data_IF_696231073328
#
_entry.id   IF_696231073328
#
_cell.length_a   1.000
_cell.length_b   1.000
_cell.length_c   1.000
_cell.angle_alpha   90.00
_cell.angle_beta   90.00
_cell.angle_gamma   90.00
#
_symmetry.space_group_name_H-M   'P 1'
#
loop_
_entity.id
_entity.type
_entity.pdbx_description
1 polymer ?
#
# COMPACT_ATOMS: atom_id res chain seq x y z
N UNK A 1 -18.99 37.25 -12.67
CA UNK A 1 -18.87 35.90 -12.91
C UNK A 1 -19.08 35.26 -11.27
N UNK A 2 -20.35 34.60 -11.22
CA UNK A 2 -20.31 33.82 -9.71
C UNK A 2 -19.28 32.43 -9.98
N UNK A 3 -18.31 31.67 -8.92
CA UNK A 3 -17.76 30.35 -9.06
C UNK A 3 -19.28 29.51 -8.91
N UNK A 4 -19.11 28.52 -9.90
CA UNK A 4 -19.85 27.36 -9.70
C UNK A 4 -19.49 27.15 -8.27
N UNK A 5 -20.64 26.54 -7.67
CA UNK A 5 -20.52 26.17 -6.32
C UNK A 5 -20.20 24.46 -6.61
N UNK A 6 -18.89 24.21 -5.96
CA UNK A 6 -18.51 22.58 -5.45
C UNK A 6 -19.77 21.71 -5.10
N UNK A 7 -20.39 21.03 -6.00
CA UNK A 7 -21.31 20.26 -4.92
C UNK A 7 -20.21 20.00 -3.50
N UNK A 8 -21.67 20.09 -2.80
CA UNK A 8 -21.33 19.68 -1.05
C UNK A 8 -21.27 18.48 -0.63
N UNK A 9 -20.30 17.78 -0.14
CA UNK A 9 -20.12 16.65 0.35
C UNK A 9 -21.82 16.10 1.10
N UNK A 10 -22.10 14.56 0.77
CA UNK A 10 -23.28 14.32 1.91
C UNK A 10 -22.75 14.80 3.01
N UNK A 11 -23.75 14.88 3.78
CA UNK A 11 -23.50 14.86 5.65
C UNK A 11 -23.10 13.77 5.79
N UNK A 12 -21.82 13.48 6.99
CA UNK A 12 -21.43 12.26 7.12
C UNK A 12 -22.50 11.95 8.30
N UNK A 13 -22.44 10.74 8.10
CA UNK A 13 -22.81 9.82 9.19
C UNK A 13 -21.99 9.55 10.51
N UNK A 14 -22.30 9.54 11.45
CA UNK A 14 -21.80 8.95 12.43
C UNK A 14 -21.35 7.50 12.63
N UNK A 15 -20.03 6.96 13.12
CA UNK A 15 -19.16 6.26 12.87
C UNK A 15 -18.75 5.49 14.59
N UNK A 16 -19.81 4.99 15.60
CA UNK A 16 -19.82 4.82 16.54
C UNK A 16 -18.98 3.73 17.19
N UNK A 17 -18.38 2.76 16.20
CA UNK A 17 -17.67 1.85 16.94
C UNK A 17 -16.58 2.27 16.44
N UNK A 18 -16.02 3.31 15.57
CA UNK A 18 -14.84 4.03 15.28
C UNK A 18 -14.74 4.85 16.63
N UNK A 19 -15.45 5.38 16.89
CA UNK A 19 -15.02 6.22 17.98
C UNK A 19 -15.37 5.73 19.55
N UNK A 20 -15.72 3.96 19.32
CA UNK A 20 -15.04 3.36 20.69
C UNK A 20 -13.81 2.61 20.67
N UNK A 21 -13.71 2.30 19.35
CA UNK A 21 -11.84 2.12 18.93
C UNK A 21 -11.27 3.09 18.83
N UNK A 22 -11.28 4.32 18.82
CA UNK A 22 -10.37 5.65 18.88
C UNK A 22 -10.28 5.47 20.91
N UNK A 23 -11.42 5.06 21.84
CA UNK A 23 -11.62 5.56 22.56
C UNK A 23 -10.53 4.56 23.70
N UNK A 24 -11.11 3.24 23.32
CA UNK A 24 -10.38 1.82 23.31
C UNK A 24 -8.89 2.15 23.49
N UNK A 25 -8.27 2.58 22.03
CA UNK A 25 -6.62 2.87 22.57
C UNK A 25 -6.28 4.17 22.83
N UNK A 26 -6.98 5.07 23.01
CA UNK A 26 -6.34 6.13 24.26
C UNK A 26 -6.57 5.84 25.98
N UNK A 27 -7.84 4.48 26.23
CA UNK A 27 -7.55 3.94 27.40
C UNK A 27 -6.50 3.14 27.52
N UNK A 28 -5.98 2.42 26.54
CA UNK A 28 -4.64 1.48 26.81
C UNK A 28 -3.53 2.01 26.45
N UNK A 29 -3.33 3.16 26.58
CA UNK A 29 -1.96 4.54 26.15
C UNK A 29 -2.16 5.00 27.81
N UNK A 30 -3.19 5.21 28.31
CA UNK A 30 -3.68 6.04 29.36
C UNK A 30 -2.50 5.30 30.61
N UNK A 31 -1.82 6.45 31.66
CA UNK A 31 -1.54 5.82 33.06
C UNK A 31 -2.52 4.87 34.06
N UNK A 32 -2.04 4.00 33.91
CA UNK A 32 -2.57 2.00 34.82
C UNK A 32 -3.56 1.69 33.56
N UNK A 33 -2.77 1.90 32.53
CA UNK A 33 -3.73 1.17 30.97
C UNK A 33 -2.49 0.02 30.61
N UNK A 34 -2.10 -0.42 29.25
CA UNK A 34 -0.97 -1.27 29.09
C UNK A 34 0.35 -0.24 28.41
N UNK A 35 1.38 -1.13 29.43
CA UNK A 35 2.49 -0.59 29.67
C UNK A 35 3.60 -0.45 27.79
N UNK A 36 2.97 -1.74 27.66
CA UNK A 36 3.34 -1.68 26.17
C UNK A 36 2.96 -1.02 25.18
N UNK A 37 1.89 -0.75 25.35
CA UNK A 37 1.10 0.39 23.99
C UNK A 37 1.76 1.93 24.49
N UNK A 38 1.64 2.22 25.98
CA UNK A 38 1.80 3.56 26.39
C UNK A 38 3.11 3.82 25.89
N UNK A 39 4.29 3.00 25.44
CA UNK A 39 5.95 2.97 25.40
C UNK A 39 6.46 3.07 23.46
N UNK A 40 5.01 3.00 22.90
CA UNK A 40 5.15 2.84 21.59
C UNK A 40 5.35 4.43 21.59
N UNK A 41 6.23 4.65 20.02
CA UNK A 41 6.39 5.30 19.17
C UNK A 41 6.17 5.28 17.91
N UNK A 42 6.35 6.19 17.02
CA UNK A 42 6.30 6.20 14.78
C UNK A 42 7.10 5.02 14.86
N UNK A 43 8.48 5.03 15.53
CA UNK A 43 9.43 4.28 14.93
C UNK A 43 9.02 3.02 15.59
N UNK A 44 8.86 2.84 16.44
CA UNK A 44 8.89 1.22 17.00
C UNK A 44 7.30 0.40 16.43
N UNK A 45 6.86 1.60 15.76
CA UNK A 45 5.60 0.94 15.09
C UNK A 45 5.59 0.24 13.71
N UNK A 46 6.72 0.52 13.28
CA UNK A 46 7.14 1.00 11.71
C UNK A 46 6.81 -0.53 11.29
N UNK A 47 7.59 -1.45 11.64
CA UNK A 47 7.42 -3.01 11.80
C UNK A 47 6.12 -3.46 11.50
N UNK A 48 5.18 -3.16 12.85
CA UNK A 48 3.80 -3.34 12.75
C UNK A 48 3.25 -3.25 11.14
N UNK A 49 3.21 -1.91 11.03
CA UNK A 49 2.80 -1.62 10.20
C UNK A 49 3.06 -2.42 8.56
N UNK A 50 3.92 -2.51 8.49
CA UNK A 50 4.69 -2.89 7.49
C UNK A 50 4.04 -4.81 7.48
N UNK A 51 3.80 -5.82 8.50
CA UNK A 51 3.18 -6.67 8.89
C UNK A 51 1.89 -6.47 8.75
N UNK A 52 0.59 -6.03 9.19
CA UNK A 52 -0.48 -5.70 8.91
C UNK A 52 -0.65 -5.19 7.26
N UNK A 53 0.35 -4.86 6.74
CA UNK A 53 -0.29 -4.65 5.62
C UNK A 53 0.17 -5.18 4.38
N UNK A 54 1.01 -6.32 4.68
CA UNK A 54 1.43 -7.82 4.28
C UNK A 54 0.71 -8.34 4.50
N UNK A 55 -0.21 -8.78 5.92
CA UNK A 55 -1.20 -9.77 6.17
C UNK A 55 -2.26 -9.20 5.72
N UNK A 56 -2.73 -7.99 5.42
CA UNK A 56 -3.89 -7.22 4.68
C UNK A 56 -4.17 -7.88 3.05
N UNK A 57 -2.53 -7.92 2.30
CA UNK A 57 -2.47 -8.69 0.75
C UNK A 57 -2.43 -9.98 1.11
N UNK A 58 -2.14 -10.99 2.13
CA UNK A 58 -2.67 -11.73 2.09
C UNK A 58 -3.73 -12.65 1.97
N UNK A 59 -4.43 -11.81 3.21
CA UNK A 59 -5.97 -12.10 3.61
C UNK A 59 -6.64 -12.00 1.92
N UNK A 60 -6.92 -10.71 1.33
CA UNK A 60 -7.08 -10.29 0.02
C UNK A 60 -6.25 -11.32 -1.19
N UNK A 61 -5.53 -12.13 -0.86
CA UNK A 61 -4.97 -12.93 -2.23
C UNK A 61 -5.68 -14.55 -1.92
N UNK A 62 -5.18 -14.68 -0.11
CA UNK A 62 -5.65 -16.09 -0.28
C UNK A 62 -6.40 -16.05 0.90
N UNK A 63 -7.34 -15.44 1.94
CA UNK A 63 -7.79 -15.48 2.85
C UNK A 63 -9.18 -15.61 2.05
N UNK A 64 -10.32 -15.44 2.80
CA UNK A 64 -11.70 -15.23 3.36
C UNK A 64 -12.48 -13.78 3.16
N UNK A 65 -13.40 -13.59 3.57
CA UNK A 65 -14.30 -12.14 3.27
C UNK A 65 -13.84 -11.69 4.83
N UNK A 66 -13.62 -12.85 5.86
CA UNK A 66 -13.36 -12.01 7.22
C UNK A 66 -12.08 -11.99 7.83
N UNK A 67 -11.10 -12.90 6.98
CA UNK A 67 -9.66 -12.59 7.17
C UNK A 67 -9.85 -10.85 6.77
N UNK A 68 -10.18 -10.73 5.56
CA UNK A 68 -9.76 -9.63 4.99
C UNK A 68 -10.54 -8.16 5.98
N UNK A 69 -11.51 -8.76 6.44
CA UNK A 69 -12.14 -7.76 7.68
C UNK A 69 -11.19 -7.96 9.09
N UNK A 70 -10.45 -8.80 9.25
CA UNK A 70 -9.59 -8.73 10.43
C UNK A 70 -8.47 -8.16 10.47
N UNK A 71 -8.37 -8.02 8.95
CA UNK A 71 -6.64 -7.50 8.79
C UNK A 71 -6.91 -6.02 8.06
N UNK A 72 -8.26 -5.19 8.08
CA UNK A 72 -8.42 -4.18 7.67
C UNK A 72 -8.81 -3.12 9.00
N UNK A 73 -8.84 -4.37 9.78
CA UNK A 73 -9.17 -3.46 11.48
C UNK A 73 -7.76 -3.21 11.80
N UNK A 74 -6.73 -4.14 11.93
CA UNK A 74 -5.09 -3.83 11.98
C UNK A 74 -4.52 -2.81 11.45
N UNK A 75 -4.53 -2.78 10.33
CA UNK A 75 -4.24 -1.61 9.53
C UNK A 75 -4.85 -0.20 9.82
N UNK A 76 -6.16 0.16 10.24
CA UNK A 76 -6.85 0.90 10.87
C UNK A 76 -6.51 0.86 11.91
N UNK A 77 -6.28 0.11 12.73
CA UNK A 77 -6.01 0.24 14.21
C UNK A 77 -4.21 0.67 14.17
N UNK A 78 -3.11 0.55 13.70
CA UNK A 78 -1.70 1.10 13.44
C UNK A 78 -2.17 2.99 13.26
N UNK A 79 -3.08 3.23 11.94
CA UNK A 79 -3.26 4.70 11.71
C UNK A 79 -3.68 5.27 12.85
N UNK A 80 -4.84 4.88 13.69
CA UNK A 80 -5.10 5.10 14.71
C UNK A 80 -4.07 5.21 16.10
N UNK A 81 -3.55 4.45 15.79
CA UNK A 81 -2.11 4.57 16.88
C UNK A 81 -1.32 5.53 16.67
N UNK A 82 -0.82 5.75 15.53
CA UNK A 82 -0.25 6.74 15.26
C UNK A 82 -0.96 8.15 15.26
N UNK A 83 -1.70 8.42 14.82
CA UNK A 83 -2.86 9.55 15.06
C UNK A 83 -2.96 10.03 16.91
N UNK A 84 -2.88 8.84 17.57
CA UNK A 84 -2.78 8.86 19.01
C UNK A 84 -1.21 9.39 19.43
N UNK A 85 -0.23 8.78 19.54
CA UNK A 85 1.07 9.40 19.22
C UNK A 85 1.37 10.78 19.08
N UNK A 86 0.54 11.18 17.54
CA UNK A 86 0.74 12.53 17.27
C UNK A 86 0.02 13.38 18.17
N UNK A 87 -1.13 13.29 18.18
CA UNK A 87 -1.82 13.82 19.34
C UNK A 87 -1.44 14.19 20.63
N UNK A 88 -0.29 13.34 21.42
CA UNK A 88 -0.01 13.81 22.92
C UNK A 88 0.96 14.33 22.90
N UNK A 89 1.28 15.06 21.50
CA UNK A 89 2.56 16.31 21.45
C UNK A 89 1.87 17.80 21.48
N UNK A 90 0.34 17.91 21.59
CA UNK A 90 -0.28 18.66 21.98
C UNK A 90 -0.16 20.00 20.67
N UNK A 91 -0.20 20.94 20.78
CA UNK A 91 0.13 21.93 20.01
C UNK A 91 1.12 21.72 18.68
N UNK A 92 1.81 20.61 19.25
CA UNK A 92 2.80 20.58 17.75
C UNK A 92 2.59 18.98 17.12
N UNK A 93 1.29 18.62 17.51
CA UNK A 93 0.71 17.26 16.88
C UNK A 93 -0.39 17.57 16.09
N UNK A 94 -0.64 16.34 15.97
CA UNK A 94 -2.18 16.53 14.99
C UNK A 94 -2.76 15.14 15.25
N UNK A 95 -4.47 15.22 14.85
CA UNK A 95 -5.17 13.95 16.05
C UNK A 95 -5.84 13.00 14.52
N UNK A 96 -6.23 12.34 14.76
CA UNK A 96 -7.14 11.20 13.52
C UNK A 96 -8.10 12.01 12.85
N UNK A 97 -8.84 13.05 13.00
CA UNK A 97 -9.66 14.27 12.40
C UNK A 97 -8.97 15.09 11.54
N UNK A 98 -7.48 15.40 11.91
CA UNK A 98 -6.20 16.28 11.06
C UNK A 98 -5.84 15.12 9.76
N UNK A 99 -5.54 14.13 10.21
CA UNK A 99 -5.21 12.65 8.71
C UNK A 99 -6.39 12.66 7.96
N UNK A 100 -7.79 12.95 8.74
CA UNK A 100 -8.87 12.22 8.00
C UNK A 100 -9.44 13.86 7.12
N UNK A 101 -9.33 15.03 7.71
CA UNK A 101 -9.92 16.57 7.15
C UNK A 101 -8.54 16.59 5.58
N UNK A 102 -7.08 16.24 5.85
CA UNK A 102 -6.05 16.15 5.12
C UNK A 102 -6.23 15.84 3.82
N UNK A 103 -7.31 14.00 4.22
CA UNK A 103 -7.08 12.95 3.21
C UNK A 103 -8.37 13.13 2.63
N UNK A 104 -9.36 13.56 2.87
CA UNK A 104 -10.80 14.43 2.30
C UNK A 104 -10.67 15.76 1.16
N UNK A 105 -9.65 16.59 2.14
CA UNK A 105 -9.13 17.68 1.01
C UNK A 105 -8.25 17.39 -0.08
N UNK A 106 -7.88 16.51 0.21
CA UNK A 106 -6.95 15.80 -1.13
C UNK A 106 -7.76 14.83 -1.90
N UNK A 107 -8.41 14.07 -1.69
CA UNK A 107 -9.53 13.82 -2.16
C UNK A 107 -10.66 14.45 -2.98
N UNK A 108 -11.32 14.87 -2.48
CA UNK A 108 -11.92 16.31 -3.36
C UNK A 108 -11.05 16.88 -4.47
N UNK A 109 -9.78 17.75 -3.81
CA UNK A 109 -9.08 18.30 -4.92
C UNK A 109 -8.65 17.71 -6.06
N UNK A 110 -8.64 16.30 -5.87
CA UNK A 110 -8.16 15.47 -7.21
C UNK A 110 -8.80 14.70 -8.07
N UNK A 111 -10.33 15.11 -7.39
CA UNK A 111 -11.30 14.59 -8.13
C UNK A 111 -12.72 16.02 -8.79
N UNK A 112 -11.65 16.72 -9.35
CA UNK A 112 -12.44 17.75 -9.70
C UNK A 112 -13.67 17.69 -10.45
N UNK A 113 -13.30 16.03 -11.40
CA UNK A 113 -14.63 15.64 -12.47
C UNK A 113 -16.08 15.86 -11.44
N UNK A 114 -16.00 15.13 -10.03
CA UNK A 114 -16.63 14.43 -9.00
C UNK A 114 -17.51 15.85 -8.30
N UNK A 115 -16.80 16.34 -7.93
CA UNK A 115 -17.20 17.63 -6.73
C UNK A 115 -16.77 19.28 -7.65
N UNK A 116 -16.37 19.03 -9.15
CA UNK A 116 -16.23 20.90 -9.41
C UNK A 116 -16.45 20.68 -10.93
N UNK A 117 -16.27 21.80 -11.42
CA UNK A 117 -16.96 21.68 -13.06
C UNK A 117 -15.97 21.27 -14.21
N UNK A 118 -14.77 20.47 -13.39
CA UNK A 118 -14.09 19.55 -14.71
C UNK A 118 -15.20 18.27 -15.19
N UNK A 119 -14.64 18.21 -16.70
CA UNK A 119 -15.28 16.99 -17.04
C UNK A 119 -14.31 16.01 -17.38
N UNK A 120 -14.04 14.91 -16.72
CA UNK A 120 -13.25 13.56 -17.35
C UNK A 120 -14.37 12.46 -17.65
N UNK A 121 -14.59 12.11 -18.25
CA UNK A 121 -15.47 10.82 -18.94
C UNK A 121 -14.48 9.51 -19.06
N UNK A 122 -13.03 9.17 -19.17
CA UNK A 122 -12.20 8.56 -19.26
C UNK A 122 -11.24 8.42 -18.54
N UNK A 123 -11.01 7.05 -17.61
CA UNK A 123 -10.06 6.68 -16.68
C UNK A 123 -8.41 7.72 -17.05
N UNK A 124 -8.21 7.70 -18.57
CA UNK A 124 -6.86 8.54 -19.04
C UNK A 124 -7.15 10.15 -18.50
N UNK A 125 -8.52 10.55 -18.73
CA UNK A 125 -8.50 11.76 -18.53
C UNK A 125 -8.62 12.40 -16.81
N UNK A 126 -9.05 11.44 -16.13
CA UNK A 126 -9.25 11.21 -14.62
C UNK A 126 -7.77 11.08 -14.76
N UNK A 127 -6.87 10.18 -14.80
CA UNK A 127 -5.01 9.91 -14.37
C UNK A 127 -4.88 11.03 -14.62
N UNK A 128 -4.87 11.73 -15.69
CA UNK A 128 -3.98 13.18 -16.04
C UNK A 128 -4.63 14.36 -14.90
N UNK A 129 -5.59 14.18 -14.31
CA UNK A 129 -6.18 15.41 -13.77
C UNK A 129 -5.57 15.39 -12.58
N UNK A 130 -5.37 13.93 -12.29
CA UNK A 130 -4.55 13.67 -10.76
C UNK A 130 -3.08 13.46 -10.49
N UNK A 131 -2.66 13.80 -11.81
CA UNK A 131 -1.20 14.19 -11.89
C UNK A 131 -0.85 15.59 -11.95
N UNK A 132 -1.55 16.28 -13.07
CA UNK A 132 -1.84 18.01 -12.60
C UNK A 132 -1.84 18.31 -11.29
N UNK A 133 -2.85 17.86 -10.38
CA UNK A 133 -3.22 18.29 -8.42
C UNK A 133 -1.76 17.82 -7.96
N UNK A 134 -1.48 16.62 -8.53
CA UNK A 134 -0.15 16.22 -7.54
C UNK A 134 1.02 17.24 -7.99
N UNK A 135 1.15 17.93 -8.88
CA UNK A 135 2.23 18.76 -9.11
C UNK A 135 2.04 19.90 -8.55
N UNK A 136 0.58 20.67 -8.35
CA UNK A 136 0.39 21.67 -7.64
C UNK A 136 0.29 21.88 -6.58
N UNK A 137 0.40 20.25 -5.56
CA UNK A 137 0.40 20.31 -3.86
C UNK A 137 1.41 20.42 -3.33
N UNK A 138 2.55 20.06 -4.41
CA UNK A 138 3.97 20.08 -3.80
C UNK A 138 5.31 20.46 -4.45
N UNK A 139 4.50 21.91 -4.66
CA UNK A 139 5.93 23.18 -5.10
C UNK A 139 7.73 22.56 -4.93
N UNK A 140 7.70 21.73 -3.69
CA UNK A 140 8.82 21.68 -2.90
C UNK A 140 9.60 20.53 -3.33
N UNK A 141 8.80 19.79 -4.02
CA UNK A 141 9.70 19.08 -4.97
C UNK A 141 10.66 19.28 -6.24
N UNK A 142 12.08 18.80 -6.43
CA UNK A 142 12.72 19.35 -6.98
C UNK A 142 13.34 18.02 -7.80
N UNK A 143 13.35 16.84 -7.83
CA UNK A 143 12.46 15.51 -8.74
C UNK A 143 11.61 15.01 -8.64
N UNK A 144 11.23 14.14 -10.16
CA UNK A 144 10.20 13.82 -10.13
C UNK A 144 10.19 12.03 -9.16
N UNK A 145 11.65 11.84 -8.69
CA UNK A 145 11.86 10.57 -7.86
C UNK A 145 11.13 10.88 -6.49
N UNK A 146 11.31 12.17 -6.05
CA UNK A 146 10.98 12.76 -4.75
C UNK A 146 9.68 12.06 -4.20
N UNK A 147 10.00 11.34 -3.07
CA UNK A 147 8.58 10.47 -2.69
C UNK A 147 8.48 9.21 -3.33
N UNK A 148 9.64 8.49 -3.95
CA UNK A 148 9.24 7.52 -4.05
C UNK A 148 10.10 6.89 -2.89
N UNK A 149 9.37 5.65 -1.83
CA UNK A 149 9.67 5.51 -1.27
C UNK A 149 10.94 4.09 -1.15
N UNK A 150 11.75 4.26 -0.15
CA UNK A 150 13.16 3.46 -0.33
C UNK A 150 12.90 2.21 0.27
N UNK A 151 11.97 1.78 0.95
CA UNK A 151 11.47 0.29 1.81
C UNK A 151 10.66 -0.59 0.86
N UNK A 152 10.08 0.31 -0.36
CA UNK A 152 9.20 -0.94 -1.47
C UNK A 152 9.93 -1.63 -1.46
N UNK A 153 9.29 -2.86 -1.71
CA UNK A 153 9.84 -4.24 -2.26
C UNK A 153 10.06 -3.69 -3.95
N UNK A 154 11.30 -4.68 -3.98
CA UNK A 154 12.45 -3.88 -5.43
C UNK A 154 11.37 -3.94 -6.95
N UNK A 155 10.54 -4.78 -7.32
CA UNK A 155 9.31 -5.03 -7.98
C UNK A 155 8.80 -4.00 -8.39
N UNK A 156 8.08 -3.56 -7.13
CA UNK A 156 7.16 -2.36 -6.84
C UNK A 156 8.09 -1.14 -7.10
N UNK A 157 9.06 -0.77 -6.64
CA UNK A 157 9.75 0.25 -6.64
C UNK A 157 10.47 0.60 -8.25
N UNK A 158 10.91 -0.55 -9.23
CA UNK A 158 11.17 -0.32 -10.06
C UNK A 158 10.10 -0.13 -10.55
N UNK A 159 8.30 -0.53 -10.88
CA UNK A 159 7.56 -0.15 -11.43
C UNK A 159 7.03 1.77 -11.12
N UNK A 160 7.55 1.67 -10.36
CA UNK A 160 7.26 3.33 -9.42
C UNK A 160 7.98 4.43 -10.62
N UNK A 161 9.59 3.49 -10.73
CA UNK A 161 10.54 4.56 -11.21
C UNK A 161 10.23 4.53 -12.43
N UNK A 162 10.07 3.49 -13.42
CA UNK A 162 9.57 3.75 -14.45
C UNK A 162 8.48 4.39 -15.00
N UNK A 163 7.16 4.73 -14.22
CA UNK A 163 6.34 5.51 -13.89
C UNK A 163 6.64 6.99 -13.98
N UNK A 164 7.80 7.36 -12.89
CA UNK A 164 8.65 8.52 -12.84
C UNK A 164 9.03 8.88 -14.22
N UNK A 165 9.94 8.14 -14.65
CA UNK A 165 10.65 7.95 -15.69
C UNK A 165 9.51 8.52 -17.18
N UNK A 166 8.67 7.86 -17.20
CA UNK A 166 7.41 8.50 -18.16
C UNK A 166 7.15 9.82 -18.36
N UNK A 167 6.62 10.22 -17.06
CA UNK A 167 6.47 11.40 -16.55
C UNK A 167 7.34 12.79 -16.83
N UNK A 168 8.66 12.14 -17.57
CA UNK A 168 10.03 13.06 -17.91
C UNK A 168 9.87 13.19 -19.33
N UNK A 169 9.63 11.54 -19.83
CA UNK A 169 9.34 11.06 -21.31
C UNK A 169 11.10 10.55 -21.63
N UNK A 170 11.11 9.86 -20.26
CA UNK A 170 12.90 9.44 -20.04
C UNK A 170 12.45 7.99 -20.51
N UNK A 171 12.52 7.37 -21.59
CA UNK A 171 13.14 5.88 -21.93
C UNK A 171 14.51 5.04 -21.36
N UNK A 172 14.75 4.36 -20.48
CA UNK A 172 15.83 3.43 -19.78
C UNK A 172 15.81 2.44 -21.37
N UNK A 173 17.23 2.05 -22.06
CA UNK A 173 17.84 1.34 -22.28
C UNK A 173 17.71 0.14 -21.94
N UNK A 174 16.92 -1.17 -22.08
CA UNK A 174 17.10 -2.26 -21.36
C UNK A 174 16.81 -3.45 -22.03
N UNK A 175 18.17 -4.55 -21.78
CA UNK A 175 18.04 -5.60 -22.53
C UNK A 175 16.75 -6.70 -22.87
N UNK A 176 17.40 -7.76 -24.02
CA UNK A 176 16.73 -8.39 -23.64
C UNK A 176 16.69 -9.72 -22.37
N UNK A 177 15.60 -10.13 -22.32
CA UNK A 177 15.76 -11.06 -21.31
C UNK A 177 16.45 -12.36 -21.46
N UNK A 178 17.13 -13.05 -21.11
CA UNK A 178 18.10 -14.43 -21.11
C UNK A 178 18.87 -15.32 -20.14
N UNK A 179 20.14 -16.05 -20.24
CA UNK A 179 20.39 -16.66 -19.46
C UNK A 179 21.93 -15.17 -18.53
N UNK A 180 21.65 -14.37 -17.41
CA UNK A 180 22.43 -13.21 -17.26
C UNK A 180 23.95 -13.61 -16.96
N UNK A 181 24.82 -13.45 -17.19
CA UNK A 181 26.22 -13.52 -16.89
C UNK A 181 26.91 -13.12 -15.39
N UNK A 182 25.95 -12.28 -15.04
CA UNK A 182 26.21 -11.12 -13.43
C UNK A 182 25.18 -10.31 -13.02
N UNK A 183 25.11 -9.98 -11.86
CA UNK A 183 23.85 -9.73 -10.88
C UNK A 183 23.90 -8.20 -11.71
N UNK A 184 24.89 -7.63 -11.85
CA UNK A 184 24.53 -6.78 -12.74
C UNK A 184 23.33 -6.37 -14.29
N UNK A 185 23.90 -7.53 -15.11
CA UNK A 185 23.23 -7.74 -16.16
C UNK A 185 21.54 -8.59 -15.71
N UNK A 186 21.53 -9.67 -14.62
CA UNK A 186 20.43 -9.67 -13.92
C UNK A 186 19.23 -8.41 -13.91
N UNK A 187 19.89 -7.57 -13.00
CA UNK A 187 18.97 -6.76 -12.56
C UNK A 187 18.25 -5.39 -14.02
N UNK A 188 19.14 -5.87 -14.80
CA UNK A 188 19.23 -4.92 -16.18
C UNK A 188 17.85 -5.85 -16.82
N UNK A 189 17.87 -7.16 -16.16
CA UNK A 189 17.03 -7.83 -17.22
C UNK A 189 15.45 -8.28 -16.50
N UNK A 190 15.43 -8.19 -15.36
CA UNK A 190 14.32 -7.87 -13.96
C UNK A 190 13.95 -6.22 -14.27
N UNK A 191 14.28 -5.42 -14.08
CA UNK A 191 13.99 -4.03 -14.98
C UNK A 191 13.35 -4.63 -16.03
N UNK A 192 13.66 -4.55 -17.01
CA UNK A 192 13.07 -4.77 -18.27
C UNK A 192 11.51 -5.66 -18.08
N UNK A 193 12.16 -7.16 -17.94
CA UNK A 193 10.81 -7.40 -17.44
C UNK A 193 9.63 -6.77 -16.75
N UNK A 194 10.15 -5.86 -15.60
CA UNK A 194 9.05 -5.46 -15.06
C UNK A 194 8.07 -4.28 -15.85
N UNK A 195 9.52 -3.24 -17.22
CA UNK A 195 8.66 -2.82 -17.65
C UNK A 195 8.16 -3.48 -19.04
N UNK A 196 8.32 -4.72 -19.31
CA UNK A 196 7.30 -5.42 -19.85
C UNK A 196 5.68 -5.74 -19.59
N UNK A 197 6.09 -6.10 -18.09
CA UNK A 197 4.71 -6.24 -17.29
C UNK A 197 3.97 -5.15 -17.21
N UNK A 198 4.51 -4.32 -16.98
CA UNK A 198 3.91 -2.69 -16.72
C UNK A 198 2.85 -2.56 -17.57
N UNK A 199 4.01 -2.37 -19.16
CA UNK A 199 3.06 -2.29 -20.69
C UNK A 199 2.22 -2.94 -20.72
N UNK A 200 2.11 -3.97 -20.91
CA UNK A 200 0.57 -4.80 -20.40
C UNK A 200 -0.55 -4.54 -19.02
N UNK A 201 -0.41 -3.59 -18.17
CA UNK A 201 -0.91 -3.35 -17.07
C UNK A 201 -0.51 -4.79 -15.93
N UNK A 202 0.17 -5.55 -15.98
CA UNK A 202 0.64 -6.33 -15.34
C UNK A 202 1.08 -5.94 -14.00
N UNK A 203 1.05 -6.03 -12.95
CA UNK A 203 1.51 -5.81 -11.65
C UNK A 203 2.68 -6.69 -11.09
N UNK A 204 3.74 -6.53 -11.44
CA UNK A 204 5.29 -7.45 -11.21
C UNK A 204 5.36 -8.02 -9.80
N UNK A 205 5.58 -7.31 -9.17
CA UNK A 205 5.19 -7.67 -7.21
C UNK A 205 4.02 -8.89 -6.87
N UNK A 206 3.42 -8.15 -7.14
CA UNK A 206 1.89 -8.85 -6.91
C UNK A 206 1.88 -10.73 -8.16
N UNK A 207 2.04 -10.33 -9.19
CA UNK A 207 2.31 -11.98 -10.34
C UNK A 207 3.59 -12.32 -9.38
N UNK A 208 4.71 -12.10 -8.90
CA UNK A 208 6.14 -13.10 -8.56
C UNK A 208 5.43 -14.01 -6.85
N UNK A 209 4.18 -12.84 -6.45
CA UNK A 209 4.21 -13.59 -4.88
C UNK A 209 2.94 -14.67 -5.29
N UNK A 210 2.00 -14.50 -6.23
CA UNK A 210 1.25 -15.76 -6.63
C UNK A 210 1.96 -16.71 -7.10
N UNK A 211 3.18 -16.49 -7.96
CA UNK A 211 4.14 -17.56 -8.76
C UNK A 211 4.77 -18.33 -7.56
N UNK A 212 5.02 -17.90 -6.84
CA UNK A 212 5.77 -18.34 -5.06
C UNK A 212 4.97 -19.18 -4.71
N UNK A 213 3.14 -18.56 -4.28
CA UNK A 213 2.29 -19.19 -3.33
C UNK A 213 2.44 -20.41 -4.30
N UNK A 214 1.91 -20.36 -5.87
CA UNK A 214 1.86 -21.82 -6.73
C UNK A 214 3.33 -22.53 -5.96
N UNK A 215 4.06 -22.24 -6.28
CA UNK A 215 5.69 -23.22 -5.97
C UNK A 215 5.50 -23.36 -4.56
N UNK A 216 5.07 -23.38 -3.65
CA UNK A 216 5.02 -23.34 -2.22
C UNK A 216 4.15 -24.83 -2.16
N UNK A 217 3.01 -24.61 -3.28
CA UNK A 217 1.96 -25.74 -2.77
C UNK A 217 2.54 -26.68 -3.82
N UNK A 218 3.35 -26.44 -4.52
CA UNK A 218 3.71 -27.49 -5.56
C UNK A 218 4.86 -28.30 -4.43
N UNK A 219 5.69 -27.26 -3.99
CA UNK A 219 6.85 -28.50 -2.95
C UNK A 219 6.12 -28.87 -1.83
N UNK A 220 5.09 -28.21 -1.18
CA UNK A 220 4.52 -29.21 -0.18
C UNK A 220 3.22 -30.35 -0.55
N UNK A 221 2.74 -30.83 -1.91
CA UNK A 221 2.87 -31.98 -2.24
C UNK A 221 3.72 -32.76 -2.53
N UNK A 222 5.04 -32.30 -3.09
CA UNK A 222 5.71 -33.60 -3.35
C UNK A 222 6.34 -34.00 -2.11
N UNK A 223 6.55 -33.19 -0.70
CA UNK A 223 6.68 -33.54 0.49
C UNK A 223 5.59 -34.69 0.54
N UNK A 224 4.82 -34.48 0.69
CA UNK A 224 3.27 -35.39 1.35
C UNK A 224 3.65 -36.99 0.69
N UNK A 225 4.00 -36.53 -0.80
CA UNK A 225 4.35 -37.73 -1.79
C UNK A 225 5.58 -38.45 -1.60
N UNK A 226 6.51 -38.20 -0.79
CA UNK A 226 7.98 -38.66 -0.30
C UNK A 226 7.35 -39.31 1.06
N UNK A 227 6.71 -38.33 2.14
CA UNK A 227 6.43 -38.90 3.52
C UNK A 227 5.58 -40.37 3.16
N UNK A 228 4.51 -40.40 2.21
CA UNK A 228 3.25 -41.83 1.77
C UNK A 228 4.27 -42.71 1.50
N UNK A 229 5.37 -42.86 0.51
CA UNK A 229 6.17 -43.70 -0.24
C UNK A 229 6.96 -44.12 0.70
N UNK A 230 7.50 -43.40 1.79
CA UNK A 230 8.45 -44.04 2.78
C UNK A 230 7.36 -44.80 4.12
N UNK A 231 6.05 -43.88 4.62
CA UNK A 231 5.57 -44.87 5.64
C UNK A 231 4.80 -46.18 5.16
N UNK A 232 4.71 -46.55 3.85
CA UNK A 232 3.96 -47.73 3.00
C UNK A 232 5.31 -48.64 3.11
N UNK A 233 6.70 -48.11 3.03
CA UNK A 233 7.14 -49.54 3.31
C UNK A 233 7.42 -49.89 4.67
N UNK A 234 7.06 -49.46 5.87
CA UNK A 234 7.19 -49.75 6.84
C UNK A 234 6.05 -50.59 7.64
N UNK A 235 4.81 -50.98 6.82
CA UNK A 235 3.85 -51.55 7.66
C UNK A 235 3.65 -53.28 7.09
N UNK A 236 5.31 -53.76 6.85
CA UNK A 236 4.89 -55.30 6.02
C UNK A 236 5.78 -56.21 6.95
N UNK A 237 6.32 -56.11 8.02
CA UNK A 237 7.04 -57.20 8.65
C UNK A 237 5.84 -57.73 9.95
#
# INVERSE_FOLDING_TARGET
MTEPASPALPPAEPHPQLDQLIAVLAHLRAPGGCAWDAEQTHESLTQYLVEEAHELIDAIEHGTPDDVLEELGDVLYQVLFHADIAAARGADGFTIEDVAARSIAKMVGRHPHVFGDVVADTADEVAANWDTWKRQEKPARTSVLDGVPRGLPALQRAEKLLGRADDVGFAPVLPAVDAPADERVLGAELLALVAAARARGLQPERALRLALSELEADIRHAEQRDGSARGGADLLD
#
